data_IF_903470491025
#
_entry.id   IF_903470491025
#
_cell.length_a   1.000
_cell.length_b   1.000
_cell.length_c   1.000
_cell.angle_alpha   90.00
_cell.angle_beta   90.00
_cell.angle_gamma   90.00
#
_symmetry.space_group_name_H-M   'P 1'
#
loop_
_entity.id
_entity.type
_entity.pdbx_description
1 polymer ?
#
# COMPACT_ATOMS: atom_id res chain seq x y z
N UNK A 1 22.82 30.89 59.10
CA UNK A 1 22.44 32.42 58.72
C UNK A 1 22.40 32.17 57.03
N UNK A 2 21.14 32.30 56.97
CA UNK A 2 20.27 31.96 55.79
C UNK A 2 20.21 32.63 54.26
N UNK A 3 20.47 31.72 53.33
CA UNK A 3 20.44 32.54 52.20
C UNK A 3 19.27 32.34 51.46
N UNK A 4 18.65 34.02 50.97
CA UNK A 4 17.58 34.32 50.42
C UNK A 4 17.19 33.66 48.93
N UNK A 5 17.06 32.98 48.64
CA UNK A 5 16.48 32.83 47.15
C UNK A 5 15.79 33.75 46.88
N UNK A 6 15.86 34.75 45.96
CA UNK A 6 15.03 35.50 44.62
C UNK A 6 14.35 34.44 43.83
N UNK A 7 12.67 35.04 44.12
CA UNK A 7 12.04 34.34 42.57
C UNK A 7 11.86 34.92 41.75
N UNK A 8 11.83 34.30 40.64
CA UNK A 8 11.68 34.96 39.27
C UNK A 8 10.15 35.12 38.70
N UNK A 9 9.70 36.61 38.08
CA UNK A 9 8.62 36.92 38.01
C UNK A 9 7.61 36.24 36.92
N UNK A 10 6.94 35.32 37.20
CA UNK A 10 5.87 35.14 36.22
C UNK A 10 4.64 35.72 36.13
N UNK A 11 4.71 36.38 34.85
CA UNK A 11 3.45 37.54 34.88
C UNK A 11 2.27 36.64 34.32
N UNK A 12 1.46 36.62 34.43
CA UNK A 12 0.38 35.94 33.67
C UNK A 12 -0.84 36.86 34.19
N UNK A 13 -1.75 37.39 32.76
CA UNK A 13 -3.16 37.70 32.91
C UNK A 13 -3.59 37.75 31.09
N UNK A 14 -4.40 37.17 30.61
CA UNK A 14 -5.54 37.16 30.69
C UNK A 14 -6.54 38.47 30.31
N UNK A 15 -7.12 38.29 29.02
CA UNK A 15 -8.33 37.41 28.68
C UNK A 15 -8.82 38.05 27.12
N UNK A 16 -9.52 37.38 26.70
CA UNK A 16 -10.02 37.66 25.49
C UNK A 16 -10.19 38.35 23.94
N UNK A 17 -10.55 37.82 22.72
CA UNK A 17 -11.93 37.53 22.13
C UNK A 17 -11.49 36.32 21.28
N UNK A 18 -12.15 35.10 21.39
CA UNK A 18 -13.31 34.68 20.26
C UNK A 18 -13.04 34.62 18.78
N UNK A 19 -13.01 33.45 18.34
CA UNK A 19 -13.91 32.98 17.29
C UNK A 19 -13.74 31.23 17.06
N UNK A 20 -15.03 31.05 17.30
CA UNK A 20 -15.44 29.02 16.57
C UNK A 20 -14.79 29.30 15.52
N UNK A 21 -13.89 27.56 14.92
CA UNK A 21 -14.73 26.52 14.31
C UNK A 21 -14.12 25.61 14.61
N UNK A 22 -15.44 24.27 14.66
CA UNK A 22 -15.32 23.02 15.60
C UNK A 22 -14.94 22.42 13.27
N UNK A 23 -13.89 21.82 13.23
CA UNK A 23 -14.18 20.30 11.62
C UNK A 23 -13.18 19.61 12.03
N UNK A 24 -13.90 18.31 12.81
CA UNK A 24 -12.71 17.07 12.61
C UNK A 24 -12.92 16.62 11.30
N UNK A 25 -11.30 15.88 10.73
CA UNK A 25 -11.34 15.88 9.65
C UNK A 25 -10.78 14.60 9.60
N UNK A 26 -12.51 13.94 8.93
CA UNK A 26 -12.36 12.25 8.76
C UNK A 26 -11.58 12.42 7.46
N UNK A 27 -11.05 11.23 7.60
CA UNK A 27 -10.41 10.42 6.31
C UNK A 27 -11.98 10.43 5.59
N UNK A 28 -11.71 10.51 4.24
CA UNK A 28 -11.90 9.70 2.94
C UNK A 28 -11.90 10.16 1.51
N UNK A 29 -11.67 9.05 0.83
CA UNK A 29 -10.65 8.65 -0.51
C UNK A 29 -12.42 9.67 -1.20
N UNK A 30 -11.81 10.35 -2.70
CA UNK A 30 -12.76 10.16 -3.57
C UNK A 30 -11.73 10.72 -4.68
N UNK A 31 -11.75 10.68 -6.03
CA UNK A 31 -11.54 11.35 -7.28
C UNK A 31 -12.16 12.70 -7.22
N UNK A 32 -11.62 13.56 -8.22
CA UNK A 32 -12.18 14.76 -8.52
C UNK A 32 -11.89 16.03 -8.82
N UNK A 33 -10.81 16.16 -10.38
CA UNK A 33 -10.93 17.59 -10.95
C UNK A 33 -10.43 18.70 -10.28
N UNK A 34 -9.22 19.19 -10.28
CA UNK A 34 -8.48 20.39 -10.12
C UNK A 34 -9.13 21.90 -10.51
N UNK A 35 -9.77 22.56 -9.32
CA UNK A 35 -10.38 24.22 -10.23
C UNK A 35 -9.34 24.68 -10.62
N UNK A 36 -9.41 25.91 -11.44
CA UNK A 36 -9.04 26.56 -12.78
C UNK A 36 -7.38 27.67 -12.44
N UNK A 37 -7.38 27.46 -10.71
CA UNK A 37 -6.42 28.93 -10.42
C UNK A 37 -5.06 28.31 -9.73
N UNK A 38 -4.65 26.84 -10.24
CA UNK A 38 -3.27 26.51 -9.86
C UNK A 38 -2.29 26.68 -11.76
N UNK A 39 -3.05 27.47 -12.60
CA UNK A 39 -1.84 27.48 -13.83
C UNK A 39 -0.79 28.79 -14.11
N UNK A 40 -1.56 29.55 -12.73
CA UNK A 40 0.02 30.65 -12.49
C UNK A 40 0.80 30.27 -11.73
N UNK A 41 0.51 29.55 -10.74
CA UNK A 41 1.54 28.88 -10.18
C UNK A 41 2.63 27.97 -10.91
N UNK A 42 2.28 27.00 -11.35
CA UNK A 42 2.48 26.09 -12.10
C UNK A 42 3.54 26.78 -13.70
N UNK A 43 2.94 27.33 -14.00
CA UNK A 43 3.46 28.70 -14.66
C UNK A 43 4.94 29.47 -14.65
N UNK A 44 4.53 29.92 -13.42
CA UNK A 44 6.16 30.45 -12.29
C UNK A 44 6.87 29.73 -11.98
N UNK A 45 6.36 28.70 -11.68
CA UNK A 45 7.31 27.31 -11.44
C UNK A 45 8.62 26.73 -12.69
N UNK A 46 7.35 26.82 -13.45
CA UNK A 46 7.73 26.36 -14.77
C UNK A 46 9.51 27.37 -15.46
N UNK A 47 8.67 28.95 -15.18
CA UNK A 47 9.83 29.57 -15.77
C UNK A 47 11.01 29.88 -14.79
N UNK A 48 11.24 29.37 -13.82
CA UNK A 48 12.12 29.63 -12.46
C UNK A 48 13.21 28.51 -12.66
N UNK A 49 12.29 26.79 -13.29
CA UNK A 49 13.11 26.42 -13.48
C UNK A 49 13.56 26.29 -14.96
N UNK A 50 13.05 26.77 -15.57
CA UNK A 50 13.52 27.12 -17.24
C UNK A 50 15.00 28.29 -17.26
N UNK A 51 15.04 28.90 -15.97
CA UNK A 51 15.76 30.01 -15.80
C UNK A 51 16.98 29.25 -14.71
N UNK A 52 16.60 28.37 -14.03
CA UNK A 52 17.48 27.27 -13.51
C UNK A 52 18.47 26.89 -14.16
N UNK A 53 18.09 26.18 -15.30
CA UNK A 53 18.58 25.45 -16.28
C UNK A 53 19.00 26.20 -17.38
N UNK A 54 19.35 27.54 -17.40
CA UNK A 54 19.53 27.85 -18.68
C UNK A 54 18.93 27.84 -19.88
N UNK A 55 17.86 27.45 -20.13
CA UNK A 55 17.07 26.69 -21.32
C UNK A 55 16.24 27.69 -21.87
N UNK A 56 16.58 29.03 -21.66
CA UNK A 56 16.28 30.07 -22.56
C UNK A 56 17.62 30.43 -23.61
N UNK A 57 18.92 30.50 -23.01
CA UNK A 57 19.85 30.60 -24.22
C UNK A 57 19.42 29.24 -25.72
N UNK A 58 18.83 28.28 -25.04
CA UNK A 58 19.09 27.12 -26.30
C UNK A 58 17.58 27.96 -27.34
N UNK A 59 16.47 28.69 -26.96
CA UNK A 59 15.91 28.96 -27.60
C UNK A 59 15.48 30.31 -28.27
N UNK A 60 16.36 30.61 -28.17
CA UNK A 60 16.88 32.70 -28.82
C UNK A 60 17.42 33.00 -30.09
N UNK A 61 17.55 31.77 -30.67
CA UNK A 61 18.39 32.22 -31.83
C UNK A 61 17.14 32.53 -33.15
N UNK A 62 15.98 32.94 -32.61
CA UNK A 62 15.18 33.44 -33.67
C UNK A 62 14.01 35.05 -32.98
N UNK A 63 14.53 35.44 -31.82
CA UNK A 63 14.36 36.64 -31.53
C UNK A 63 15.19 38.14 -31.46
N UNK A 64 15.38 38.99 -32.81
CA UNK A 64 16.14 40.29 -32.62
C UNK A 64 15.04 41.40 -31.87
N UNK A 65 16.17 42.05 -31.08
CA UNK A 65 15.68 43.62 -30.51
C UNK A 65 14.35 43.27 -29.39
N UNK A 66 14.99 43.21 -28.31
CA UNK A 66 14.42 44.49 -27.27
C UNK A 66 16.07 44.68 -26.30
N UNK A 67 15.98 45.78 -25.90
CA UNK A 67 17.59 46.29 -25.20
C UNK A 67 17.31 45.56 -23.84
N UNK A 68 18.79 44.81 -23.74
CA UNK A 68 19.07 44.58 -22.45
C UNK A 68 19.59 45.81 -21.87
N UNK A 69 18.36 45.99 -20.93
CA UNK A 69 18.37 46.56 -19.45
C UNK A 69 18.57 46.23 -18.48
N UNK A 70 18.99 45.46 -17.60
CA UNK A 70 19.05 44.53 -16.29
C UNK A 70 20.13 43.85 -16.09
N UNK A 71 21.64 44.25 -16.76
CA UNK A 71 23.05 43.78 -15.61
C UNK A 71 22.31 44.90 -14.74
N UNK A 72 22.54 44.10 -13.73
CA UNK A 72 22.67 44.25 -11.90
C UNK A 72 23.60 45.91 -11.68
N UNK A 73 23.57 46.66 -11.68
CA UNK A 73 23.97 47.43 -11.60
C UNK A 73 24.54 47.40 -9.84
N UNK A 74 25.82 46.51 -9.76
CA UNK A 74 26.72 46.38 -8.53
C UNK A 74 26.53 48.11 -8.00
N UNK A 75 26.31 47.99 -6.92
CA UNK A 75 26.35 49.08 -6.13
C UNK A 75 27.66 49.51 -5.63
N UNK A 76 27.83 51.30 -6.09
CA UNK A 76 29.25 51.54 -5.89
C UNK A 76 30.22 50.76 -4.73
N UNK A 77 29.15 50.78 -3.69
CA UNK A 77 29.51 50.19 -2.28
C UNK A 77 29.78 48.84 -2.47
N UNK A 78 29.73 47.91 -3.39
CA UNK A 78 29.77 46.43 -3.63
C UNK A 78 31.25 46.29 -4.55
N UNK A 79 31.77 47.70 -4.68
CA UNK A 79 33.34 47.15 -5.75
C UNK A 79 34.51 46.87 -5.45
N UNK A 80 34.66 45.70 -5.69
CA UNK A 80 36.01 44.84 -4.63
C UNK A 80 37.12 46.18 -4.64
N UNK A 81 37.63 46.97 -5.27
CA UNK A 81 38.29 48.23 -4.42
C UNK A 81 37.73 49.48 -3.96
N UNK A 82 36.65 49.39 -3.28
CA UNK A 82 35.96 50.42 -2.66
C UNK A 82 36.70 50.87 -1.83
N UNK A 83 36.90 52.23 -1.41
CA UNK A 83 37.94 52.91 -0.54
C UNK A 83 36.42 53.84 -0.21
N UNK A 84 36.25 53.43 1.40
CA UNK A 84 35.78 54.29 2.20
C UNK A 84 36.22 55.85 2.32
N UNK A 85 37.05 56.31 2.32
CA UNK A 85 37.88 57.34 2.60
C UNK A 85 37.35 58.35 1.23
N UNK A 86 37.64 57.91 0.16
CA UNK A 86 37.89 58.72 -0.82
C UNK A 86 36.37 58.63 -0.84
N UNK A 87 35.01 57.95 -1.09
CA UNK A 87 33.95 57.80 -1.17
C UNK A 87 33.26 58.73 -0.42
N UNK A 88 33.85 59.12 0.59
CA UNK A 88 33.03 59.99 1.70
C UNK A 88 33.35 61.31 1.17
N UNK A 89 34.63 61.46 0.96
CA UNK A 89 35.28 62.53 0.67
C UNK A 89 34.68 63.04 -0.65
N UNK A 90 34.27 62.50 -1.71
CA UNK A 90 33.67 62.67 -3.04
C UNK A 90 32.30 62.80 -2.40
N UNK A 91 31.72 62.38 -1.40
CA UNK A 91 30.09 62.55 -1.02
C UNK A 91 30.55 63.78 -0.44
N UNK A 92 30.76 64.19 0.29
CA UNK A 92 30.93 66.01 0.94
C UNK A 92 31.43 67.10 -0.24
N UNK A 93 32.01 66.55 -1.21
CA UNK A 93 31.97 67.51 -1.80
C UNK A 93 30.58 67.84 -2.79
N UNK A 94 30.16 66.52 -3.14
CA UNK A 94 29.38 66.30 -4.52
C UNK A 94 27.92 67.19 -3.18
N UNK A 95 27.77 66.68 -2.44
CA UNK A 95 26.25 66.91 -1.50
C UNK A 95 26.45 67.63 -0.26
N UNK A 96 25.34 68.47 -0.15
CA UNK A 96 24.78 69.21 0.79
C UNK A 96 24.77 68.54 2.02
N UNK A 97 24.25 69.15 3.48
CA UNK A 97 24.17 68.68 4.62
C UNK A 97 22.96 67.92 4.57
N UNK A 98 21.76 67.88 3.70
CA UNK A 98 20.67 66.83 3.46
C UNK A 98 20.68 66.17 2.93
N UNK A 99 21.64 65.87 2.05
CA UNK A 99 21.80 64.94 0.68
C UNK A 99 22.64 63.69 1.63
N UNK A 100 24.02 64.82 2.50
CA UNK A 100 24.49 63.53 2.57
C UNK A 100 23.43 63.13 4.28
N UNK A 101 22.67 63.51 5.08
CA UNK A 101 21.29 62.93 5.97
C UNK A 101 20.63 61.73 5.16
N UNK A 102 20.06 62.24 4.22
CA UNK A 102 19.51 61.03 3.04
C UNK A 102 19.98 60.30 3.18
N UNK A 103 21.31 60.07 2.74
CA UNK A 103 22.25 58.85 2.91
C UNK A 103 22.14 57.86 3.86
N UNK A 104 23.18 58.34 4.98
CA UNK A 104 23.25 58.36 6.05
C UNK A 104 21.58 57.39 6.33
N UNK A 105 21.01 57.45 6.35
CA UNK A 105 19.21 57.00 6.44
C UNK A 105 18.99 55.92 5.63
N UNK A 106 19.43 55.83 4.45
CA UNK A 106 19.30 55.17 3.70
C UNK A 106 20.25 53.80 4.02
N UNK A 107 21.62 54.35 4.05
CA UNK A 107 22.62 53.15 4.97
C UNK A 107 22.28 52.29 5.90
N UNK A 108 21.35 53.25 6.90
CA UNK A 108 21.36 52.68 8.05
C UNK A 108 19.86 51.97 7.79
N UNK A 109 19.51 52.10 7.05
CA UNK A 109 18.01 51.20 6.72
C UNK A 109 18.74 49.54 5.81
N UNK A 110 19.55 49.69 5.16
CA UNK A 110 20.05 48.72 4.18
C UNK A 110 21.34 47.91 5.32
N UNK A 111 21.58 48.45 6.61
CA UNK A 111 22.39 47.47 7.15
C UNK A 111 21.50 46.55 7.97
N UNK A 112 20.15 47.96 8.43
CA UNK A 112 18.88 46.71 9.35
C UNK A 112 18.40 45.36 8.49
N UNK A 113 18.44 46.25 6.94
CA UNK A 113 17.33 45.11 5.62
C UNK A 113 18.46 43.78 5.81
N UNK A 114 19.59 44.02 5.70
CA UNK A 114 21.02 43.36 5.42
C UNK A 114 21.29 42.56 6.45
N UNK A 115 21.27 43.00 8.00
CA UNK A 115 21.01 42.20 9.05
C UNK A 115 20.21 41.11 8.89
N UNK A 116 18.85 41.71 9.26
CA UNK A 116 17.51 41.01 8.53
C UNK A 116 17.63 39.35 7.72
N UNK A 117 17.87 40.02 6.40
CA UNK A 117 18.21 38.75 5.41
C UNK A 117 19.28 38.11 6.21
N UNK A 118 20.53 37.95 6.50
CA UNK A 118 21.43 37.51 6.76
C UNK A 118 20.84 36.41 7.83
N UNK A 119 19.82 37.40 8.94
CA UNK A 119 19.43 36.64 9.78
C UNK A 119 18.46 35.61 9.76
N UNK A 120 17.69 35.75 8.19
CA UNK A 120 16.50 34.68 7.99
C UNK A 120 17.45 33.60 7.51
N UNK A 121 18.33 33.75 6.12
CA UNK A 121 19.30 32.99 5.93
C UNK A 121 19.65 32.02 6.69
N UNK A 122 20.26 32.28 7.86
CA UNK A 122 21.11 31.83 9.11
C UNK A 122 19.54 30.66 9.58
N UNK A 123 18.60 31.05 9.69
CA UNK A 123 17.08 30.36 9.99
C UNK A 123 16.84 29.43 8.99
N UNK A 124 16.56 29.82 7.90
CA UNK A 124 16.32 28.90 6.86
C UNK A 124 17.19 27.78 6.28
N UNK A 125 18.50 28.46 6.71
CA UNK A 125 19.70 26.74 6.91
C UNK A 125 19.60 26.13 7.86
N UNK A 126 19.44 26.77 8.89
CA UNK A 126 19.23 25.80 10.04
C UNK A 126 17.83 24.76 9.97
N UNK A 127 16.66 25.73 9.86
CA UNK A 127 15.35 24.81 9.87
C UNK A 127 15.30 23.48 8.69
N UNK A 128 16.00 23.44 7.45
CA UNK A 128 16.50 22.94 6.53
C UNK A 128 17.47 21.88 7.46
N UNK A 129 18.63 21.98 7.79
CA UNK A 129 19.58 21.05 8.35
C UNK A 129 18.97 20.52 9.26
N UNK A 130 17.96 21.08 10.25
CA UNK A 130 17.23 20.00 11.27
C UNK A 130 15.84 19.12 10.90
N UNK A 131 15.43 20.05 9.62
CA UNK A 131 14.28 18.98 8.73
C UNK A 131 15.30 17.97 7.95
N UNK A 132 16.22 18.19 7.33
CA UNK A 132 17.36 16.76 6.88
C UNK A 132 17.74 16.02 8.14
N UNK A 133 18.08 16.26 9.04
CA UNK A 133 18.26 15.10 10.38
C UNK A 133 17.29 14.77 10.93
N UNK A 134 15.91 15.23 10.79
CA UNK A 134 14.99 14.54 11.65
C UNK A 134 14.13 13.38 10.04
N UNK A 135 14.45 13.86 9.37
CA UNK A 135 14.38 13.06 7.10
C UNK A 135 15.07 11.78 8.25
N UNK A 136 16.61 11.58 8.15
CA UNK A 136 17.60 10.99 8.25
C UNK A 136 17.08 10.02 9.54
N UNK A 137 16.54 10.65 10.51
CA UNK A 137 16.43 9.86 12.10
C UNK A 137 15.36 9.15 11.66
N UNK A 138 13.97 9.41 11.03
CA UNK A 138 12.85 8.77 10.42
C UNK A 138 13.06 7.95 9.13
N UNK A 139 13.62 7.73 8.66
CA UNK A 139 15.04 7.16 7.39
C UNK A 139 15.15 5.98 8.42
N UNK A 140 16.24 5.93 9.29
CA UNK A 140 16.63 5.04 10.23
C UNK A 140 15.65 4.12 10.85
N UNK A 141 14.71 4.55 11.57
CA UNK A 141 13.96 4.14 12.21
C UNK A 141 13.17 3.09 11.68
N UNK A 142 12.90 3.88 10.07
CA UNK A 142 11.74 2.74 9.22
C UNK A 142 13.31 1.89 8.31
N UNK A 143 14.23 1.95 8.41
CA UNK A 143 15.62 0.91 7.78
C UNK A 143 15.68 0.17 9.15
N UNK A 144 15.37 0.41 10.43
CA UNK A 144 15.72 -0.69 11.27
C UNK A 144 15.06 -2.19 11.50
N UNK A 145 15.87 -2.81 10.87
CA UNK A 145 15.49 -4.23 9.87
C UNK A 145 14.60 -5.48 11.53
N UNK A 146 15.35 -4.84 12.29
CA UNK A 146 14.71 -5.49 14.13
C UNK A 146 13.56 -5.20 14.15
N UNK A 147 12.75 -4.16 13.82
CA UNK A 147 11.48 -4.02 13.91
C UNK A 147 10.53 -4.29 13.03
N UNK A 148 10.89 -4.52 11.59
CA UNK A 148 10.06 -5.21 10.97
C UNK A 148 10.05 -6.58 10.81
N UNK A 149 11.00 -7.66 11.41
CA UNK A 149 10.90 -8.39 11.34
C UNK A 149 10.79 -9.26 12.77
N UNK A 150 10.76 -8.56 13.46
CA UNK A 150 10.10 -8.67 14.62
C UNK A 150 8.66 -9.13 14.53
N UNK A 151 7.70 -7.91 13.72
CA UNK A 151 6.47 -7.86 13.43
C UNK A 151 6.35 -8.95 13.14
N UNK A 152 6.88 -8.92 12.09
CA UNK A 152 6.76 -10.13 11.05
C UNK A 152 6.74 -11.56 10.95
N UNK A 153 8.11 -11.90 12.41
CA UNK A 153 7.67 -13.05 12.84
C UNK A 153 6.99 -13.24 13.58
N UNK A 154 6.24 -12.62 14.61
CA UNK A 154 5.17 -12.43 15.74
C UNK A 154 4.03 -12.73 14.76
N UNK A 155 3.36 -12.00 13.24
CA UNK A 155 2.16 -12.36 12.69
C UNK A 155 2.53 -13.65 11.99
N UNK A 156 3.29 -14.10 11.62
CA UNK A 156 3.47 -15.26 10.92
C UNK A 156 3.60 -16.40 12.10
N UNK A 157 3.66 -16.46 13.17
CA UNK A 157 3.23 -17.09 13.98
C UNK A 157 1.34 -17.54 14.43
N UNK A 158 1.18 -16.18 14.75
CA UNK A 158 -0.12 -15.65 15.12
C UNK A 158 -1.06 -16.45 13.54
N UNK A 159 -0.52 -16.53 12.63
CA UNK A 159 -1.13 -16.55 11.53
C UNK A 159 -1.01 -18.45 11.13
N UNK A 160 0.51 -19.30 11.52
CA UNK A 160 0.65 -20.27 11.88
C UNK A 160 -0.68 -21.19 12.58
N UNK A 161 -0.29 -20.31 14.22
CA UNK A 161 -1.36 -20.52 15.04
C UNK A 161 -2.74 -21.01 14.59
N UNK A 162 -3.52 -20.07 13.85
CA UNK A 162 -4.58 -19.63 13.35
C UNK A 162 -5.14 -20.67 12.05
N UNK A 163 -4.22 -20.69 11.37
CA UNK A 163 -4.12 -22.20 10.48
C UNK A 163 -4.18 -23.45 11.05
N UNK A 164 -2.95 -23.74 11.91
CA UNK A 164 -3.40 -24.88 12.93
C UNK A 164 -4.62 -25.36 13.46
N UNK A 165 -5.19 -24.46 14.31
CA UNK A 165 -6.84 -24.14 14.72
C UNK A 165 -7.87 -24.21 13.58
N UNK A 166 -7.54 -23.93 12.43
CA UNK A 166 -9.13 -24.04 11.29
C UNK A 166 -8.44 -25.49 11.13
N UNK A 167 -7.20 -26.03 10.73
CA UNK A 167 -7.17 -27.38 10.40
C UNK A 167 -7.82 -28.34 11.20
N UNK A 168 -7.41 -28.50 12.54
CA UNK A 168 -7.93 -28.98 13.30
C UNK A 168 -9.39 -29.13 13.33
N UNK A 169 -9.86 -27.98 13.34
CA UNK A 169 -11.35 -28.09 13.13
C UNK A 169 -11.89 -28.51 11.84
N UNK A 170 -11.19 -28.09 10.76
CA UNK A 170 -11.36 -29.07 9.14
C UNK A 170 -11.81 -30.58 9.55
N UNK A 171 -10.89 -30.88 9.72
CA UNK A 171 -10.35 -32.18 10.19
C UNK A 171 -11.35 -33.01 11.42
N UNK A 172 -11.46 -32.57 12.20
CA UNK A 172 -12.65 -33.00 12.84
C UNK A 172 -14.30 -32.83 12.52
N UNK A 173 -14.08 -31.96 11.40
CA UNK A 173 -15.74 -31.73 10.59
C UNK A 173 -15.56 -33.14 9.79
N UNK A 174 -14.28 -33.03 9.01
CA UNK A 174 -14.06 -33.66 7.49
C UNK A 174 -14.39 -35.38 8.33
N UNK A 175 -13.22 -35.83 9.11
CA UNK A 175 -13.18 -36.94 9.44
C UNK A 175 -14.57 -37.45 10.10
N UNK A 176 -15.57 -36.85 10.67
CA UNK A 176 -17.03 -37.02 11.33
C UNK A 176 -17.75 -36.83 9.79
N UNK A 177 -17.52 -36.50 8.71
CA UNK A 177 -18.48 -36.81 7.80
C UNK A 177 -18.06 -37.78 6.28
N UNK A 178 -16.65 -37.99 6.31
CA UNK A 178 -16.47 -38.96 5.41
C UNK A 178 -16.32 -40.28 5.96
N UNK A 179 -16.32 -40.94 7.16
CA UNK A 179 -16.02 -41.91 7.92
C UNK A 179 -17.13 -42.72 7.60
N UNK A 180 -18.78 -42.34 7.98
CA UNK A 180 -19.61 -43.00 7.43
C UNK A 180 -20.47 -43.50 6.42
N UNK A 181 -20.12 -42.24 5.25
CA UNK A 181 -20.51 -42.60 4.36
C UNK A 181 -20.08 -43.21 2.76
N UNK A 182 -18.84 -43.58 2.93
CA UNK A 182 -17.64 -44.17 2.45
C UNK A 182 -18.13 -45.68 2.03
N UNK A 183 -18.38 -46.08 3.30
CA UNK A 183 -19.32 -47.65 3.73
C UNK A 183 -20.11 -47.97 2.77
N UNK A 184 -21.34 -46.85 2.91
CA UNK A 184 -22.91 -47.15 2.82
C UNK A 184 -23.00 -46.79 1.45
N UNK A 185 -21.79 -46.19 0.69
CA UNK A 185 -21.98 -45.78 -0.74
C UNK A 185 -21.46 -47.22 -1.38
N UNK A 186 -19.94 -47.65 -1.12
CA UNK A 186 -19.55 -49.06 -1.66
C UNK A 186 -20.95 -49.96 -1.40
N UNK A 187 -21.41 -50.06 -0.03
CA UNK A 187 -22.57 -51.36 -0.15
C UNK A 187 -24.00 -50.86 -1.21
N UNK A 188 -24.13 -49.60 -1.24
CA UNK A 188 -25.04 -49.49 -1.97
C UNK A 188 -24.58 -49.75 -3.46
N UNK A 189 -23.51 -49.67 -3.92
CA UNK A 189 -23.00 -50.14 -5.65
C UNK A 189 -22.87 -51.78 -5.74
N UNK A 190 -22.05 -51.91 -4.24
CA UNK A 190 -22.34 -53.69 -4.40
C UNK A 190 -23.80 -54.49 -4.32
N UNK A 191 -24.59 -53.91 -3.53
CA UNK A 191 -26.32 -54.25 -4.32
C UNK A 191 -26.94 -53.66 -5.06
N UNK A 192 -26.72 -52.80 -5.75
CA UNK A 192 -27.41 -52.03 -7.13
C UNK A 192 -26.10 -53.22 -8.12
N UNK A 193 -24.90 -53.45 -8.28
CA UNK A 193 -24.59 -54.21 -9.12
C UNK A 193 -25.14 -56.09 -9.27
N UNK A 194 -25.50 -56.27 -7.82
CA UNK A 194 -26.30 -57.64 -7.82
C UNK A 194 -27.50 -57.71 -8.55
N UNK A 195 -28.20 -56.58 -7.84
CA UNK A 195 -29.41 -56.23 -8.81
C UNK A 195 -29.69 -56.34 -10.13
N UNK A 196 -28.53 -55.71 -10.82
CA UNK A 196 -28.11 -55.67 -12.29
C UNK A 196 -27.98 -57.00 -13.12
N UNK A 197 -27.78 -58.20 -12.32
CA UNK A 197 -27.01 -59.28 -12.88
C UNK A 197 -28.06 -59.89 -13.73
N UNK A 198 -29.11 -60.39 -13.70
CA UNK A 198 -29.94 -60.92 -15.13
C UNK A 198 -30.14 -60.32 -16.08
N UNK A 199 -30.08 -59.15 -16.18
CA UNK A 199 -29.83 -57.93 -17.56
C UNK A 199 -28.38 -58.72 -18.12
N UNK A 200 -27.60 -58.20 -17.27
CA UNK A 200 -26.11 -58.27 -17.44
C UNK A 200 -25.65 -59.65 -18.09
N UNK A 201 -26.29 -60.62 -17.49
CA UNK A 201 -26.04 -62.47 -17.57
C UNK A 201 -26.78 -62.12 -19.10
N UNK A 202 -28.02 -61.80 -19.35
CA UNK A 202 -28.68 -61.91 -20.82
C UNK A 202 -28.17 -61.29 -21.96
N UNK A 203 -27.44 -60.01 -20.99
CA UNK A 203 -26.49 -59.68 -22.42
C UNK A 203 -25.34 -60.62 -22.58
N UNK A 204 -24.53 -61.23 -22.13
CA UNK A 204 -23.54 -62.03 -21.71
C UNK A 204 -23.84 -63.02 -22.55
N UNK A 205 -24.96 -63.74 -23.10
CA UNK A 205 -25.58 -64.89 -23.07
C UNK A 205 -26.22 -64.93 -25.11
N UNK A 206 -26.56 -63.49 -24.98
CA UNK A 206 -26.30 -62.93 -26.39
C UNK A 206 -25.34 -62.92 -27.05
N UNK A 207 -24.42 -62.23 -26.51
CA UNK A 207 -23.02 -62.15 -27.01
C UNK A 207 -22.51 -63.57 -27.27
N UNK A 208 -23.24 -64.48 -27.07
CA UNK A 208 -22.35 -65.71 -26.79
C UNK A 208 -21.07 -66.21 -26.47
N UNK A 209 -21.23 -65.50 -25.24
CA UNK A 209 -20.10 -65.33 -23.87
C UNK A 209 -20.56 -66.44 -22.62
N UNK A 210 -20.52 -67.60 -23.04
CA UNK A 210 -21.73 -68.58 -22.09
C UNK A 210 -20.49 -68.75 -20.86
N UNK A 211 -19.40 -69.49 -21.18
CA UNK A 211 -18.77 -69.54 -20.09
C UNK A 211 -18.00 -68.11 -19.28
N UNK A 212 -18.28 -67.27 -19.86
CA UNK A 212 -18.06 -66.01 -18.93
C UNK A 212 -19.51 -65.83 -18.12
N UNK A 213 -20.56 -65.64 -18.57
CA UNK A 213 -21.91 -65.58 -18.22
C UNK A 213 -21.89 -66.94 -16.67
N UNK A 214 -21.36 -68.09 -16.82
CA UNK A 214 -21.49 -69.09 -15.71
C UNK A 214 -20.30 -68.63 -14.77
N UNK A 215 -19.45 -68.47 -14.93
CA UNK A 215 -18.57 -67.44 -13.65
C UNK A 215 -19.22 -66.37 -13.03
N UNK A 216 -19.53 -65.52 -13.69
CA UNK A 216 -20.21 -64.38 -13.02
C UNK A 216 -21.73 -64.95 -12.15
N UNK A 217 -22.16 -66.05 -12.76
CA UNK A 217 -23.35 -66.68 -12.20
C UNK A 217 -23.04 -66.83 -10.79
N UNK A 218 -21.60 -67.78 -10.93
CA UNK A 218 -21.40 -68.41 -9.60
C UNK A 218 -20.86 -67.21 -8.36
N UNK A 219 -20.29 -66.27 -8.85
CA UNK A 219 -19.75 -65.34 -8.04
C UNK A 219 -20.77 -64.68 -7.09
N UNK A 220 -22.29 -64.61 -8.10
CA UNK A 220 -23.28 -63.37 -7.72
C UNK A 220 -23.93 -64.85 -6.65
N UNK A 221 -23.91 -65.85 -7.02
CA UNK A 221 -24.53 -66.74 -6.09
C UNK A 221 -24.02 -67.22 -5.03
N UNK A 222 -22.30 -67.20 -4.91
CA UNK A 222 -22.25 -67.30 -3.71
C UNK A 222 -22.25 -65.49 -2.62
N UNK A 223 -22.00 -64.51 -3.13
CA UNK A 223 -22.81 -63.21 -2.28
C UNK A 223 -24.42 -63.45 -2.24
N UNK A 224 -25.25 -64.03 -3.20
CA UNK A 224 -26.55 -64.49 -2.21
C UNK A 224 -26.78 -65.14 -1.27
N UNK A 225 -25.61 -66.47 -1.62
CA UNK A 225 -25.86 -67.05 -0.30
C UNK A 225 -25.24 -66.54 1.10
N UNK A 226 -24.72 -65.51 1.02
CA UNK A 226 -24.09 -64.84 2.18
C UNK A 226 -25.46 -63.71 2.38
N UNK A 227 -26.16 -63.44 1.71
CA UNK A 227 -27.13 -62.62 2.09
C UNK A 227 -28.73 -63.57 2.27
N UNK A 228 -28.72 -64.75 3.05
CA UNK A 228 -30.11 -65.81 2.78
C UNK A 228 -31.14 -65.09 4.14
N UNK A 229 -32.06 -64.93 3.84
CA UNK A 229 -33.02 -63.83 4.51
C UNK A 229 -33.38 -62.46 4.28
N UNK A 230 -32.59 -61.88 2.84
CA UNK A 230 -32.99 -60.81 2.52
C UNK A 230 -34.51 -60.62 1.19
N UNK A 231 -35.66 -59.89 1.53
CA UNK A 231 -36.35 -60.14 0.56
C UNK A 231 -35.92 -60.15 -0.81
N UNK A 232 -35.94 -60.57 -1.44
CA UNK A 232 -35.89 -60.12 -3.03
C UNK A 232 -34.71 -61.01 -3.78
N UNK A 233 -34.01 -61.53 -3.04
CA UNK A 233 -32.41 -61.92 -3.06
C UNK A 233 -32.98 -63.97 -3.98
N UNK A 234 -33.93 -64.40 -3.60
CA UNK A 234 -34.64 -65.45 -4.76
C UNK A 234 -34.97 -65.06 -5.72
N UNK A 235 -36.21 -64.05 -6.32
CA UNK A 235 -35.97 -63.10 -7.23
C UNK A 235 -35.04 -63.11 -8.41
N UNK A 236 -33.85 -62.85 -7.88
CA UNK A 236 -32.82 -61.93 -8.60
C UNK A 236 -32.48 -63.61 -8.55
N UNK A 237 -32.59 -64.36 -8.08
CA UNK A 237 -31.83 -66.29 -8.39
C UNK A 237 -32.49 -66.31 -9.49
N UNK A 238 -33.90 -66.81 -9.51
CA UNK A 238 -34.57 -66.92 -10.58
C UNK A 238 -34.50 -66.41 -12.19
N UNK A 239 -34.65 -64.96 -12.11
CA UNK A 239 -34.48 -63.86 -13.09
C UNK A 239 -32.75 -64.54 -13.75
N UNK A 240 -31.90 -65.06 -13.28
CA UNK A 240 -30.59 -65.26 -13.40
C UNK A 240 -30.52 -66.57 -14.07
N UNK A 241 -31.43 -67.57 -13.36
CA UNK A 241 -31.51 -68.70 -14.10
C UNK A 241 -32.25 -68.73 -15.33
N UNK A 242 -33.84 -68.18 -14.92
CA UNK A 242 -34.27 -67.81 -16.20
C UNK A 242 -33.79 -66.87 -17.48
N UNK A 243 -32.87 -66.35 -17.52
CA UNK A 243 -32.06 -64.92 -18.24
C UNK A 243 -31.65 -66.32 -19.10
N UNK A 244 -30.71 -67.52 -18.53
CA UNK A 244 -30.16 -68.40 -19.04
C UNK A 244 -30.64 -69.86 -19.86
N UNK A 245 -31.96 -69.68 -19.43
CA UNK A 245 -32.96 -71.34 -19.48
C UNK A 245 -33.49 -70.33 -20.96
N UNK A 246 -33.56 -69.62 -21.02
CA UNK A 246 -34.30 -68.71 -22.80
C UNK A 246 -33.39 -69.01 -23.86
N UNK A 247 -32.77 -69.86 -23.58
CA UNK A 247 -31.64 -70.27 -25.11
C UNK A 247 -31.30 -71.62 -25.13
N UNK A 248 -32.03 -72.09 -23.39
CA UNK A 248 -31.71 -73.75 -23.93
C UNK A 248 -32.79 -74.56 -24.50
N UNK A 249 -33.82 -73.78 -25.00
CA UNK A 249 -35.38 -74.07 -25.68
C UNK A 249 -35.81 -73.27 -26.80
N UNK A 250 -34.46 -72.58 -27.91
CA UNK A 250 -34.41 -72.12 -29.00
C UNK A 250 -33.33 -72.89 -29.71
#
# INVERSE_FOLDING_TARGET
>A
MSTIASPRPSISLSSRRTSTSTDTTTRSTSTSRPPPSGASSLRRNRTALRDYYKLKDAASVDARDAPEAEGTITSELDRPDFDAQEYVQSLLAREGLEGVLKIEAGLISGIRGLDGEKKALVYDNYSKLIAATDTIRRMREKMDPVTETSNLMGDIGQIAERANMLSDGLSKGSAGQRGGGGNLEQQRQTVRWVLDAPRRLGQMVDDSKHAEAEAEKDEIFTLLDGWKGVNGVEGVRRGCEAALEHQQSG
#
